data_IF_990152934359
#
_entry.id   IF_990152934359
#
_cell.length_a   1.000
_cell.length_b   1.000
_cell.length_c   1.000
_cell.angle_alpha   90.00
_cell.angle_beta   90.00
_cell.angle_gamma   90.00
#
_symmetry.space_group_name_H-M   'P 1'
#
loop_
_entity.id
_entity.type
_entity.pdbx_description
1 polymer ?
#
# COMPACT_ATOMS: atom_id res chain seq x y z
N UNK A 1 -37.29 11.93 25.21
CA UNK A 1 -36.86 12.22 23.47
C UNK A 1 -35.65 12.32 23.13
N UNK A 2 -34.67 11.65 23.31
CA UNK A 2 -33.63 11.56 22.73
C UNK A 2 -33.19 11.99 21.77
N UNK A 3 -32.57 13.42 20.91
CA UNK A 3 -32.65 13.33 19.48
C UNK A 3 -31.40 11.55 19.48
N UNK A 4 -31.94 11.10 18.77
CA UNK A 4 -31.02 10.15 18.11
C UNK A 4 -30.56 10.75 16.66
N UNK A 5 -29.35 11.55 16.96
CA UNK A 5 -28.48 12.30 15.75
C UNK A 5 -28.72 11.27 15.11
N UNK A 6 -28.80 11.37 13.17
CA UNK A 6 -29.30 10.10 13.05
C UNK A 6 -28.00 9.59 12.17
N UNK A 7 -27.48 8.63 12.29
CA UNK A 7 -26.13 8.50 12.02
C UNK A 7 -25.61 8.83 10.53
N UNK A 8 -25.20 9.95 10.21
CA UNK A 8 -24.90 10.96 8.92
C UNK A 8 -24.32 9.57 8.06
N UNK A 9 -23.62 8.32 8.55
CA UNK A 9 -22.80 7.53 7.53
C UNK A 9 -23.07 6.17 7.78
N UNK A 10 -23.89 5.77 7.93
CA UNK A 10 -25.04 4.37 8.79
C UNK A 10 -23.93 3.47 8.06
N UNK A 11 -23.81 3.01 6.66
CA UNK A 11 -23.27 2.20 6.04
C UNK A 11 -21.50 2.37 6.55
N UNK A 12 -21.10 3.16 6.96
CA UNK A 12 -19.63 3.36 7.57
C UNK A 12 -19.42 2.58 8.70
N UNK A 13 -20.36 2.90 9.10
CA UNK A 13 -20.36 2.75 10.93
C UNK A 13 -20.73 0.91 11.09
N UNK A 14 -21.37 0.58 10.25
CA UNK A 14 -21.91 -1.07 9.82
C UNK A 14 -20.27 -1.20 9.88
N UNK A 15 -20.05 -0.92 8.40
CA UNK A 15 -19.15 -1.31 8.06
C UNK A 15 -17.76 -1.58 8.98
N UNK A 16 -17.25 -0.80 10.25
CA UNK A 16 -16.48 -0.63 10.99
C UNK A 16 -16.48 -1.78 12.46
N UNK A 17 -17.96 -1.94 12.22
CA UNK A 17 -18.41 -2.89 13.65
C UNK A 17 -18.81 -4.38 13.12
N UNK A 18 -18.19 -4.53 11.85
CA UNK A 18 -18.39 -6.15 11.35
C UNK A 18 -17.39 -6.73 11.22
N UNK A 19 -16.68 -6.32 12.56
CA UNK A 19 -14.86 -6.85 12.56
C UNK A 19 -15.05 -8.44 13.48
N UNK A 20 -15.36 -9.26 12.51
CA UNK A 20 -15.33 -10.85 13.30
C UNK A 20 -13.47 -10.95 13.21
N UNK A 21 -13.48 -11.38 14.73
CA UNK A 21 -12.36 -11.77 15.00
C UNK A 21 -11.77 -12.97 14.66
N UNK A 22 -10.53 -12.78 13.60
CA UNK A 22 -10.15 -13.80 13.11
C UNK A 22 -8.55 -14.02 13.74
N UNK A 23 -8.59 -14.81 15.23
CA UNK A 23 -7.11 -15.63 15.30
C UNK A 23 -6.04 -14.65 16.47
N UNK A 24 -6.89 -13.89 17.27
CA UNK A 24 -5.82 -14.00 18.85
C UNK A 24 -6.46 -14.26 20.00
N UNK A 25 -7.54 -15.11 20.40
CA UNK A 25 -8.06 -15.47 21.22
C UNK A 25 -8.33 -16.96 21.02
N UNK A 26 -7.22 -17.91 20.55
CA UNK A 26 -7.78 -19.42 20.57
C UNK A 26 -7.69 -20.07 21.63
N UNK A 27 -8.01 -18.71 23.21
CA UNK A 27 -8.00 -19.49 24.31
C UNK A 27 -9.71 -18.70 24.82
N UNK A 28 -9.87 -18.39 24.53
CA UNK A 28 -11.58 -17.20 24.81
C UNK A 28 -12.68 -16.89 24.00
N UNK A 29 -13.29 -18.39 24.54
CA UNK A 29 -14.30 -18.94 24.03
C UNK A 29 -15.42 -17.41 23.60
N UNK A 30 -15.16 -17.09 22.56
CA UNK A 30 -15.97 -16.00 21.83
C UNK A 30 -17.30 -15.89 22.20
N UNK A 31 -17.59 -14.39 22.78
CA UNK A 31 -18.44 -14.15 23.58
C UNK A 31 -19.83 -14.34 23.08
N UNK A 32 -21.36 -14.89 22.88
CA UNK A 32 -22.23 -14.23 22.40
C UNK A 32 -22.73 -13.20 21.92
N UNK A 33 -22.43 -11.72 22.32
CA UNK A 33 -22.56 -10.62 22.45
C UNK A 33 -21.66 -10.00 21.03
N UNK A 34 -20.10 -10.60 21.36
CA UNK A 34 -19.49 -10.04 19.92
C UNK A 34 -20.17 -10.77 18.49
N UNK A 35 -20.50 -11.54 18.71
CA UNK A 35 -21.12 -12.27 17.09
C UNK A 35 -22.52 -12.11 17.28
N UNK A 36 -23.47 -11.26 18.25
CA UNK A 36 -24.65 -10.95 17.86
C UNK A 36 -24.49 -9.41 17.05
N UNK A 37 -23.61 -8.37 17.64
CA UNK A 37 -22.62 -7.10 16.97
C UNK A 37 -22.74 -7.11 15.28
N UNK A 38 -21.53 -8.29 15.29
CA UNK A 38 -20.99 -8.60 13.73
C UNK A 38 -22.35 -8.86 12.95
N UNK A 39 -23.23 -9.97 13.52
CA UNK A 39 -24.51 -10.60 12.87
C UNK A 39 -25.33 -9.41 12.23
N UNK A 40 -25.67 -8.14 13.49
CA UNK A 40 -26.12 -6.99 13.29
C UNK A 40 -25.79 -6.40 12.33
N UNK A 41 -24.37 -5.97 12.32
CA UNK A 41 -23.86 -5.08 11.29
C UNK A 41 -23.74 -5.52 10.32
N UNK A 42 -23.74 -6.87 9.76
CA UNK A 42 -23.68 -7.27 8.39
C UNK A 42 -25.53 -7.47 7.63
N UNK A 43 -26.54 -7.39 8.82
CA UNK A 43 -27.79 -7.23 8.50
C UNK A 43 -28.33 -5.56 8.55
N UNK A 44 -27.72 -4.83 8.58
CA UNK A 44 -27.75 -3.61 8.72
C UNK A 44 -27.32 -2.72 7.72
N UNK A 45 -25.82 -3.12 7.30
CA UNK A 45 -25.52 -2.93 5.94
C UNK A 45 -26.27 -3.68 4.67
N UNK A 46 -26.48 -4.89 5.04
CA UNK A 46 -27.41 -5.12 3.77
C UNK A 46 -28.88 -4.54 3.30
N UNK A 47 -29.90 -4.62 4.79
CA UNK A 47 -30.68 -3.48 4.56
C UNK A 47 -30.53 -2.13 4.27
N UNK A 48 -29.37 -1.33 4.76
CA UNK A 48 -29.12 -0.27 3.75
C UNK A 48 -28.53 -0.49 2.31
N UNK A 49 -27.58 -1.01 1.75
CA UNK A 49 -27.60 -1.47 0.59
C UNK A 49 -28.91 -1.96 -0.23
N UNK A 50 -29.51 -2.34 0.14
CA UNK A 50 -31.11 -2.84 -0.32
C UNK A 50 -32.17 -1.61 -0.41
N UNK A 51 -32.05 -0.99 0.40
CA UNK A 51 -32.93 0.56 0.40
C UNK A 51 -32.51 1.48 -0.51
N UNK A 52 -30.56 1.97 -0.58
CA UNK A 52 -30.38 3.13 -1.03
C UNK A 52 -28.95 2.09 -1.49
N UNK A 53 -29.03 1.94 -2.76
CA UNK A 53 -27.34 1.28 -3.47
C UNK A 53 -26.62 2.10 -3.18
N UNK A 54 -26.57 3.68 -3.26
CA UNK A 54 -25.55 4.43 -3.92
C UNK A 54 -25.09 4.95 -2.56
N UNK A 55 -25.71 4.69 -1.66
CA UNK A 55 -24.52 4.56 -0.33
C UNK A 55 -23.46 3.56 -0.20
N UNK A 56 -22.90 2.81 -1.29
CA UNK A 56 -21.88 2.06 -1.58
C UNK A 56 -20.47 3.21 -1.81
N UNK A 57 -21.17 4.41 -2.61
CA UNK A 57 -20.43 5.51 -3.24
C UNK A 57 -19.89 6.46 -2.51
N UNK A 58 -20.85 6.53 -0.88
CA UNK A 58 -21.01 7.82 -0.54
C UNK A 58 -19.13 7.48 0.07
N UNK A 59 -18.74 8.92 0.26
CA UNK A 59 -17.07 9.22 1.30
C UNK A 59 -18.07 10.07 2.23
N UNK A 60 -17.69 9.23 3.55
CA UNK A 60 -17.31 9.82 5.07
C UNK A 60 -16.33 10.97 4.99
N UNK A 61 -16.62 11.97 6.02
CA UNK A 61 -15.78 12.96 6.49
C UNK A 61 -14.19 12.79 6.67
N UNK A 62 -13.46 11.50 6.26
CA UNK A 62 -12.09 10.99 6.09
C UNK A 62 -11.98 11.23 4.93
N UNK A 63 -13.03 11.51 3.53
CA UNK A 63 -13.18 10.81 2.32
C UNK A 63 -12.69 9.04 1.90
N UNK A 64 -13.44 8.05 3.34
CA UNK A 64 -13.59 7.06 2.83
C UNK A 64 -14.18 6.51 2.48
N UNK A 65 -15.00 5.39 1.60
CA UNK A 65 -15.87 5.00 1.20
C UNK A 65 -16.11 3.42 1.98
N UNK A 66 -17.27 3.18 2.47
CA UNK A 66 -17.58 1.94 3.28
C UNK A 66 -16.74 0.79 3.18
N UNK A 67 -16.08 0.40 2.01
CA UNK A 67 -15.25 -0.51 1.47
C UNK A 67 -14.28 -0.48 2.30
N UNK A 68 -13.51 0.65 2.45
CA UNK A 68 -12.44 1.24 3.11
C UNK A 68 -12.10 0.72 4.82
N UNK A 69 -13.26 0.86 5.38
CA UNK A 69 -13.61 0.55 6.34
C UNK A 69 -13.76 -0.82 6.96
N UNK A 70 -14.77 -1.66 5.61
CA UNK A 70 -15.31 -2.88 5.68
C UNK A 70 -13.63 -3.77 5.70
N UNK A 71 -12.47 -3.59 5.00
CA UNK A 71 -11.73 -3.91 4.57
C UNK A 71 -10.55 -3.49 5.84
N UNK A 72 -10.42 -2.54 6.60
CA UNK A 72 -9.98 -2.49 7.82
C UNK A 72 -10.15 -3.03 9.10
N UNK A 73 -11.52 -3.50 8.80
CA UNK A 73 -12.67 -4.48 9.71
C UNK A 73 -12.01 -5.56 9.59
N UNK A 74 -11.56 -6.64 8.55
CA UNK A 74 -11.12 -7.67 8.18
C UNK A 74 -12.72 -8.07 7.90
N UNK A 75 -13.96 -7.06 7.28
CA UNK A 75 -15.46 -7.89 7.25
C UNK A 75 -15.58 -8.29 5.90
N UNK A 76 -15.20 -9.68 5.81
CA UNK A 76 -15.39 -10.58 4.45
C UNK A 76 -17.33 -10.45 3.71
N UNK A 77 -17.73 -10.33 5.05
CA UNK A 77 -19.41 -10.13 4.28
C UNK A 77 -19.77 -8.60 3.80
N UNK A 78 -19.48 -7.93 4.36
CA UNK A 78 -19.65 -6.54 4.55
C UNK A 78 -18.96 -6.26 3.08
N UNK A 79 -17.45 -6.43 2.83
CA UNK A 79 -16.90 -6.68 1.41
C UNK A 79 -17.86 -7.11 0.14
N UNK A 80 -18.47 -8.60 0.38
CA UNK A 80 -18.95 -9.35 -0.56
C UNK A 80 -20.13 -8.44 -1.42
N UNK A 81 -21.06 -8.06 0.07
CA UNK A 81 -22.12 -7.21 0.17
C UNK A 81 -22.04 -5.98 -1.06
N UNK A 82 -20.71 -5.35 -0.80
CA UNK A 82 -20.96 -3.74 -1.25
C UNK A 82 -19.78 -4.69 -2.95
N UNK A 83 -19.04 -5.48 -2.70
CA UNK A 83 -18.67 -6.32 -4.42
C UNK A 83 -19.79 -6.67 -5.36
N UNK A 84 -20.79 -6.70 -4.93
CA UNK A 84 -22.06 -7.66 -5.42
C UNK A 84 -22.95 -6.36 -6.01
N UNK A 85 -22.00 -4.84 -5.26
CA UNK A 85 -23.13 -4.02 -6.35
C UNK A 85 -23.00 -3.88 -7.72
N UNK A 86 -23.63 -3.92 -8.50
CA UNK A 86 -23.92 -3.33 -10.02
C UNK A 86 -22.80 -2.67 -10.03
N UNK A 87 -22.49 -1.63 -9.28
CA UNK A 87 -21.78 -0.27 -9.94
C UNK A 87 -20.99 -0.31 -8.77
N UNK A 88 -20.16 -1.85 -8.16
CA UNK A 88 -18.73 -1.99 -7.53
C UNK A 88 -17.56 -1.90 -8.59
N UNK A 89 -16.71 -1.15 -7.61
CA UNK A 89 -15.35 -0.58 -8.45
C UNK A 89 -13.96 -1.24 -7.25
N UNK A 90 -13.81 -2.21 -7.50
CA UNK A 90 -12.44 -2.98 -6.27
C UNK A 90 -11.44 -1.92 -6.35
N UNK A 91 -10.96 -0.69 -7.14
CA UNK A 91 -10.06 0.14 -6.93
C UNK A 91 -10.48 1.47 -6.55
N UNK A 92 -12.01 1.81 -6.61
CA UNK A 92 -12.64 2.96 -6.27
C UNK A 92 -12.30 3.97 -6.99
N UNK A 93 -12.43 3.98 -8.58
CA UNK A 93 -11.68 4.51 -9.24
C UNK A 93 -13.30 5.64 -9.71
N UNK A 94 -13.01 6.72 -9.26
CA UNK A 94 -14.73 7.37 -10.19
C UNK A 94 -14.33 7.73 -11.50
N UNK A 95 -15.22 7.41 -12.04
CA UNK A 95 -15.24 7.81 -13.27
C UNK A 95 -15.72 9.23 -13.72
N UNK A 96 -14.47 10.09 -14.35
CA UNK A 96 -14.66 11.34 -14.60
C UNK A 96 -15.63 11.27 -16.12
N UNK A 97 -16.91 11.38 -16.44
CA UNK A 97 -17.32 11.44 -17.41
C UNK A 97 -17.04 12.36 -18.37
N UNK A 98 -17.38 11.95 -19.77
CA UNK A 98 -16.25 12.41 -21.08
C UNK A 98 -16.61 13.39 -21.04
N UNK A 99 -15.44 14.50 -21.85
CA UNK A 99 -15.71 16.01 -22.11
C UNK A 99 -15.37 15.75 -23.28
N UNK A 100 -16.18 16.02 -24.58
CA UNK A 100 -16.28 16.41 -26.00
C UNK A 100 -15.70 15.01 -26.75
N UNK A 101 -16.84 15.35 -27.59
CA UNK A 101 -16.73 14.79 -29.27
C UNK A 101 -15.63 16.12 -30.02
N UNK A 102 -15.22 15.35 -30.71
CA UNK A 102 -14.15 16.13 -32.07
C UNK A 102 -14.90 16.13 -32.97
N UNK A 103 -15.95 17.24 -32.96
CA UNK A 103 -16.22 17.66 -34.29
C UNK A 103 -15.30 18.80 -35.20
N UNK A 104 -15.30 18.05 -36.16
CA UNK A 104 -14.51 18.90 -37.45
C UNK A 104 -13.38 18.91 -37.78
N UNK A 105 -13.08 18.89 -38.55
CA UNK A 105 -11.68 19.37 -39.90
C UNK A 105 -10.14 18.80 -39.62
N UNK A 106 -9.83 17.87 -40.26
CA UNK A 106 -8.55 17.49 -41.37
C UNK A 106 -8.36 18.41 -42.07
N UNK A 107 -6.88 18.73 -43.03
CA UNK A 107 -5.96 18.05 -42.92
C UNK A 107 -4.55 18.89 -42.71
N UNK A 108 -3.21 18.80 -42.85
CA UNK A 108 -2.12 19.41 -43.48
C UNK A 108 -1.09 18.99 -42.23
N UNK A 109 0.08 18.16 -42.94
CA UNK A 109 1.39 17.77 -43.56
C UNK A 109 2.16 16.64 -43.69
N UNK A 110 2.55 16.10 -44.75
CA UNK A 110 3.60 15.14 -44.88
C UNK A 110 5.39 15.77 -44.51
N UNK A 111 5.91 14.60 -44.04
CA UNK A 111 7.02 14.07 -44.67
C UNK A 111 8.12 13.68 -43.73
N UNK A 112 8.26 12.42 -43.95
CA UNK A 112 9.81 12.05 -43.59
C UNK A 112 11.34 12.20 -42.54
N UNK A 113 11.55 11.18 -41.69
CA UNK A 113 12.43 10.14 -42.02
C UNK A 113 12.27 9.20 -41.16
N UNK A 114 12.62 7.93 -41.45
CA UNK A 114 12.85 6.49 -40.87
C UNK A 114 14.02 6.28 -40.43
N UNK A 115 14.68 5.98 -39.03
CA UNK A 115 15.32 5.26 -38.64
C UNK A 115 15.31 4.06 -37.83
N UNK A 116 15.44 2.58 -38.14
CA UNK A 116 15.23 1.67 -37.44
C UNK A 116 16.26 1.23 -36.46
N UNK A 117 16.15 1.62 -35.23
CA UNK A 117 16.29 0.59 -34.20
C UNK A 117 15.37 0.08 -33.28
N UNK A 118 15.18 -0.93 -33.25
CA UNK A 118 13.59 -2.01 -32.87
C UNK A 118 14.45 -2.83 -31.96
N UNK A 119 13.55 -2.39 -30.50
CA UNK A 119 12.86 -3.44 -29.67
C UNK A 119 11.82 -2.38 -29.11
N UNK A 120 10.51 -2.62 -28.95
CA UNK A 120 9.21 -1.56 -28.88
C UNK A 120 9.29 -1.18 -27.24
N UNK A 121 9.71 -0.30 -27.10
CA UNK A 121 8.82 0.90 -26.25
C UNK A 121 7.47 0.72 -26.14
N UNK A 122 6.97 -0.06 -25.05
CA UNK A 122 5.36 0.89 -24.94
C UNK A 122 5.01 1.25 -23.79
N UNK A 123 5.84 2.37 -23.27
CA UNK A 123 5.07 3.48 -22.84
C UNK A 123 4.41 4.11 -23.79
N UNK A 124 2.89 3.61 -23.12
CA UNK A 124 2.04 4.45 -23.69
C UNK A 124 1.59 5.07 -21.85
N UNK A 125 2.34 6.04 -21.93
CA UNK A 125 1.72 6.90 -20.68
C UNK A 125 0.63 7.47 -21.14
N UNK A 126 -0.50 7.36 -20.56
CA UNK A 126 -1.95 7.58 -20.93
C UNK A 126 -1.70 8.39 -19.19
N UNK A 127 -1.84 9.42 -19.36
CA UNK A 127 -2.03 10.27 -17.97
C UNK A 127 -3.73 9.94 -17.58
N UNK A 128 -4.20 9.42 -17.35
CA UNK A 128 -5.01 9.09 -16.35
C UNK A 128 -5.51 10.03 -15.34
N UNK A 129 -6.14 11.05 -15.22
CA UNK A 129 -6.06 11.77 -13.77
C UNK A 129 -6.85 10.72 -12.68
N UNK A 130 -6.26 10.49 -12.07
CA UNK A 130 -6.41 9.81 -10.61
C UNK A 130 -6.90 10.48 -9.67
N UNK A 131 -8.43 10.06 -9.28
CA UNK A 131 -8.87 10.23 -7.85
C UNK A 131 -9.61 8.71 -7.40
N UNK A 132 -8.69 7.68 -7.07
CA UNK A 132 -9.48 6.67 -6.76
C UNK A 132 -8.79 6.08 -5.74
N UNK A 133 -9.36 6.67 -4.32
CA UNK A 133 -8.25 6.57 -3.13
C UNK A 133 -8.68 7.23 -2.01
N UNK A 134 -8.84 7.05 -1.12
CA UNK A 134 -9.44 7.56 0.35
C UNK A 134 -8.40 9.14 0.17
N UNK A 135 -9.00 9.98 1.37
CA UNK A 135 -7.75 11.03 0.92
C UNK A 135 -6.11 10.93 1.68
N UNK A 136 -6.01 9.91 1.80
CA UNK A 136 -4.49 9.35 2.19
C UNK A 136 -4.05 8.20 0.87
N UNK A 137 -4.98 8.45 0.13
CA UNK A 137 -4.38 7.61 -1.23
C UNK A 137 -4.48 6.31 -0.97
N UNK A 138 -5.70 5.62 0.00
CA UNK A 138 -5.52 4.10 0.71
C UNK A 138 -6.93 3.52 -0.51
N UNK A 139 -6.21 2.71 -1.42
CA UNK A 139 -6.87 1.61 -1.95
C UNK A 139 -7.85 -0.03 -0.76
N UNK A 140 -9.02 -0.44 -1.16
CA UNK A 140 -9.20 -1.07 -0.10
C UNK A 140 -8.17 -2.59 0.11
N UNK A 141 -7.26 -2.75 -1.59
CA UNK A 141 -6.05 -4.20 -1.29
C UNK A 141 -5.17 -3.87 -0.97
N UNK A 142 -4.83 -2.06 -0.61
CA UNK A 142 -3.51 -1.78 0.22
C UNK A 142 -4.26 -1.93 1.77
N UNK A 143 -5.55 -2.00 2.41
CA UNK A 143 -5.61 -1.94 3.66
C UNK A 143 -5.94 -2.98 3.95
N UNK A 144 -6.82 -3.80 3.12
CA UNK A 144 -6.59 -5.47 3.35
C UNK A 144 -5.10 -6.17 3.35
N UNK A 145 -4.47 -6.14 2.68
CA UNK A 145 -3.07 -6.28 2.68
C UNK A 145 -2.33 -5.58 3.98
N UNK A 146 -2.80 -4.97 5.04
CA UNK A 146 -2.04 -4.13 5.81
C UNK A 146 -2.36 -4.94 7.29
N UNK A 147 -3.81 -5.67 7.35
CA UNK A 147 -4.10 -6.44 8.02
C UNK A 147 -4.01 -7.55 8.36
N UNK A 148 -3.89 -8.03 9.41
CA UNK A 148 -3.57 -9.42 9.81
C UNK A 148 -4.80 -10.69 9.23
N UNK A 149 -4.61 -11.64 9.08
CA UNK A 149 -5.86 -12.71 8.40
C UNK A 149 -6.72 -12.33 7.39
N UNK A 150 -6.40 -10.94 6.70
CA UNK A 150 -7.40 -11.09 5.72
C UNK A 150 -7.36 -11.50 4.36
N UNK A 151 -6.54 -12.68 4.37
CA UNK A 151 -6.79 -13.18 2.94
C UNK A 151 -8.21 -13.70 2.25
N UNK A 152 -9.09 -13.74 3.14
CA UNK A 152 -10.37 -14.13 2.40
C UNK A 152 -11.07 -12.60 1.68
N UNK A 153 -10.76 -11.55 2.56
CA UNK A 153 -10.95 -10.27 1.72
C UNK A 153 -9.95 -9.95 0.61
N UNK A 154 -8.40 -10.06 0.83
CA UNK A 154 -7.65 -9.96 -0.44
C UNK A 154 -7.95 -10.70 -1.80
N UNK A 155 -8.36 -11.92 -1.16
CA UNK A 155 -8.66 -12.82 -2.39
C UNK A 155 -10.18 -12.26 -3.07
N UNK A 156 -11.00 -11.85 -1.94
CA UNK A 156 -12.35 -11.40 -2.57
C UNK A 156 -11.58 -9.91 -4.06
N UNK A 157 -11.44 -9.39 -3.21
CA UNK A 157 -10.55 -8.38 -4.11
C UNK A 157 -10.33 -8.14 -5.35
N UNK A 158 -9.16 -9.38 -5.04
CA UNK A 158 -8.49 -9.78 -6.28
C UNK A 158 -9.16 -10.44 -7.33
N UNK A 159 -10.23 -11.68 -7.08
CA UNK A 159 -11.38 -12.00 -8.15
C UNK A 159 -12.34 -11.08 -8.76
N UNK A 160 -12.11 -9.80 -8.35
CA UNK A 160 -13.34 -8.56 -8.26
C UNK A 160 -12.35 -7.99 -9.33
N UNK A 161 -11.11 -8.18 -9.47
CA UNK A 161 -10.29 -6.88 -10.35
C UNK A 161 -9.40 -5.94 -9.77
N UNK A 162 -9.03 -6.33 -8.42
CA UNK A 162 -8.34 -5.01 -8.02
C UNK A 162 -7.13 -4.69 -8.69
N UNK A 163 -6.42 -3.87 -8.69
CA UNK A 163 -5.18 -3.17 -9.49
C UNK A 163 -4.26 -3.58 -7.83
N UNK A 164 -3.34 -4.85 -8.15
CA UNK A 164 -1.89 -4.91 -7.04
C UNK A 164 -0.70 -3.92 -7.32
N UNK A 165 -0.42 -3.28 -8.52
CA UNK A 165 0.45 -2.13 -8.61
C UNK A 165 0.00 -0.60 -7.99
N UNK A 166 -1.13 -0.30 -8.18
CA UNK A 166 -1.78 1.20 -7.18
C UNK A 166 -0.72 1.44 -6.66
N UNK A 167 -0.05 2.61 -6.24
CA UNK A 167 0.75 3.30 -5.15
C UNK A 167 -0.43 4.39 -4.83
N UNK A 168 0.16 4.10 -2.99
CA UNK A 168 -1.17 5.56 -2.00
C UNK A 168 -0.04 7.12 -2.83
N UNK A 169 -0.69 7.82 -2.26
CA UNK A 169 -0.82 9.35 -2.16
C UNK A 169 0.02 10.16 -1.01
N UNK A 170 -0.29 9.58 -0.46
CA UNK A 170 0.25 9.25 1.79
C UNK A 170 -0.20 10.77 1.83
N UNK A 171 -1.25 11.06 1.63
CA UNK A 171 -2.05 13.01 2.20
C UNK A 171 -1.49 13.84 1.41
N UNK A 172 -0.62 13.99 0.37
CA UNK A 172 -0.24 15.16 -0.60
C UNK A 172 -1.54 14.91 -1.71
N UNK A 173 -2.43 15.64 -1.16
CA UNK A 173 -3.12 16.33 -2.31
C UNK A 173 -1.87 16.97 -3.36
N UNK A 174 -2.54 17.13 -4.84
CA UNK A 174 -1.80 18.00 -5.72
C UNK A 174 -1.92 19.16 -5.57
N UNK A 175 -0.95 19.53 -4.80
CA UNK A 175 -1.11 21.25 -4.98
C UNK A 175 0.06 21.13 -6.22
N UNK A 176 -1.10 21.37 -7.03
CA UNK A 176 -0.80 21.97 -8.55
C UNK A 176 -0.10 23.05 -8.09
N UNK A 177 1.19 23.16 -8.23
CA UNK A 177 2.09 24.15 -8.30
C UNK A 177 1.78 25.48 -9.38
N UNK A 178 0.52 25.67 -8.98
CA UNK A 178 0.52 27.30 -10.26
C UNK A 178 1.82 28.42 -9.10
N UNK A 179 2.76 27.74 -9.55
CA UNK A 179 3.89 28.89 -9.75
C UNK A 179 3.20 30.38 -9.65
N UNK A 180 3.69 30.99 -7.99
CA UNK A 180 3.69 32.48 -7.99
C UNK A 180 4.07 32.71 -6.84
N UNK A 181 5.14 32.90 -6.53
CA UNK A 181 5.88 34.23 -5.73
C UNK A 181 4.97 34.70 -4.00
N UNK A 182 5.51 34.48 -3.00
CA UNK A 182 5.86 35.53 -2.24
C UNK A 182 4.87 35.63 -0.63
N UNK A 183 4.85 35.53 0.43
CA UNK A 183 4.80 35.81 1.56
C UNK A 183 3.70 34.87 2.09
N UNK A 184 4.14 34.48 3.38
CA UNK A 184 4.57 34.94 4.87
C UNK A 184 3.24 35.23 5.54
N UNK A 185 3.27 34.47 6.68
CA UNK A 185 2.42 34.48 8.11
C UNK A 185 2.05 33.30 8.86
N UNK A 186 2.41 33.64 10.26
CA UNK A 186 2.24 32.95 11.42
C UNK A 186 0.75 31.88 11.75
N UNK A 187 0.31 31.08 12.37
CA UNK A 187 -0.70 30.12 12.82
C UNK A 187 -1.16 30.85 14.08
N UNK A 188 -2.30 30.61 13.99
CA UNK A 188 -3.21 30.92 15.63
C UNK A 188 -3.62 29.46 16.06
N UNK A 189 -3.26 28.76 17.57
CA UNK A 189 -3.70 28.21 18.32
C UNK A 189 -5.45 27.89 18.57
N UNK A 190 -5.61 26.68 18.29
CA UNK A 190 -7.07 26.39 19.19
C UNK A 190 -7.35 25.35 19.34
N UNK A 191 -7.13 24.06 20.71
CA UNK A 191 -7.97 23.30 20.86
C UNK A 191 -8.82 22.09 20.35
N UNK A 192 -8.36 20.49 20.67
CA UNK A 192 -9.33 19.77 19.83
C UNK A 192 -10.07 19.17 20.88
N UNK A 193 -11.23 18.73 19.93
CA UNK A 193 -12.00 17.63 20.76
C UNK A 193 -11.88 16.42 21.22
N UNK A 194 -12.02 15.73 22.13
CA UNK A 194 -11.89 14.69 23.10
C UNK A 194 -12.95 13.64 22.81
N UNK A 195 -12.57 12.75 21.97
CA UNK A 195 -13.48 11.14 21.99
C UNK A 195 -12.33 10.05 22.00
N UNK A 196 -12.56 9.39 22.66
CA UNK A 196 -11.78 7.74 23.00
C UNK A 196 -11.97 7.24 21.58
N UNK A 197 -10.56 6.28 21.40
CA UNK A 197 -10.62 5.04 20.52
C UNK A 197 -9.91 5.46 19.11
N UNK A 198 -8.95 6.21 19.37
CA UNK A 198 -7.73 6.71 17.96
C UNK A 198 -7.87 5.08 17.24
N UNK A 199 -7.60 4.91 16.20
CA UNK A 199 -7.51 3.83 15.39
C UNK A 199 -5.85 3.31 15.49
N UNK A 200 -5.91 2.33 15.93
CA UNK A 200 -4.11 2.31 16.26
C UNK A 200 -4.06 1.74 14.48
N UNK A 201 -3.44 2.40 13.48
CA UNK A 201 -2.44 2.51 12.89
C UNK A 201 -1.01 1.91 13.82
N UNK A 202 -0.14 2.18 12.95
CA UNK A 202 1.02 2.04 14.24
C UNK A 202 1.31 2.99 14.33
N UNK A 203 1.57 3.64 15.60
CA UNK A 203 1.83 4.49 16.55
C UNK A 203 3.57 4.60 16.24
N UNK A 204 4.07 5.18 15.07
CA UNK A 204 5.00 5.02 14.61
C UNK A 204 6.34 5.26 15.66
N UNK A 205 6.85 4.38 16.20
CA UNK A 205 8.07 4.03 17.07
C UNK A 205 8.45 5.54 16.29
N UNK A 206 8.91 6.73 17.10
CA UNK A 206 10.00 7.52 16.80
C UNK A 206 11.19 7.19 15.58
N UNK A 207 10.67 7.33 14.35
CA UNK A 207 11.46 7.43 13.27
C UNK A 207 11.03 8.62 12.21
N UNK A 208 11.52 9.93 12.33
CA UNK A 208 10.73 11.02 11.78
C UNK A 208 11.46 10.53 10.40
N UNK A 209 9.53 10.09 9.64
CA UNK A 209 9.53 9.15 8.00
C UNK A 209 8.55 10.25 7.76
N UNK A 210 9.51 10.75 6.94
CA UNK A 210 8.20 11.75 5.57
C UNK A 210 7.46 10.15 4.54
N UNK A 211 6.27 10.30 4.65
CA UNK A 211 5.20 9.23 3.87
C UNK A 211 5.42 9.23 2.55
N UNK A 212 6.14 8.41 2.18
CA UNK A 212 6.59 8.13 0.54
C UNK A 212 5.54 7.06 0.20
N UNK A 213 4.84 7.66 -1.31
CA UNK A 213 3.79 6.29 -2.27
C UNK A 213 4.43 5.32 -2.30
N UNK A 214 3.15 4.27 -1.72
CA UNK A 214 3.76 3.01 -1.39
C UNK A 214 2.73 2.21 -2.40
N UNK A 215 3.15 0.58 -2.69
CA UNK A 215 2.37 -0.20 -3.28
C UNK A 215 1.50 -1.37 -2.18
N UNK A 216 0.76 -1.88 -1.92
CA UNK A 216 0.72 -3.24 -1.67
C UNK A 216 1.53 -4.06 -0.82
N UNK A 217 2.42 -4.39 -1.70
CA UNK A 217 3.70 -5.22 -1.71
C UNK A 217 4.91 -4.61 -0.78
N UNK A 218 5.02 -3.21 -0.78
CA UNK A 218 6.03 -2.24 -0.05
C UNK A 218 5.28 -2.33 1.21
N UNK A 219 4.31 -2.36 2.10
CA UNK A 219 3.73 -2.52 3.17
C UNK A 219 3.56 -3.72 4.10
N UNK A 220 3.12 -4.71 2.71
CA UNK A 220 3.62 -6.37 3.39
C UNK A 220 5.14 -6.80 3.66
N UNK A 221 5.84 -6.64 2.83
CA UNK A 221 7.37 -6.44 2.89
C UNK A 221 7.16 -6.08 4.65
N UNK A 222 7.64 -4.39 4.60
CA UNK A 222 7.56 -3.93 6.13
C UNK A 222 7.14 -4.83 7.19
N UNK A 223 5.67 -5.79 6.97
CA UNK A 223 5.14 -6.20 7.57
C UNK A 223 5.22 -8.08 8.19
N UNK A 224 6.67 -8.37 6.71
CA UNK A 224 7.12 -10.06 6.82
C UNK A 224 6.04 -10.65 6.46
N UNK A 225 4.76 -10.38 6.47
CA UNK A 225 3.39 -10.83 5.99
C UNK A 225 3.64 -12.14 4.60
N UNK A 226 4.42 -12.80 5.15
CA UNK A 226 4.65 -13.69 3.41
C UNK A 226 3.48 -14.15 2.83
N UNK A 227 2.58 -14.58 3.45
CA UNK A 227 1.31 -15.49 2.71
C UNK A 227 0.37 -14.14 1.84
N UNK A 228 -0.14 -13.06 2.56
CA UNK A 228 -0.35 -11.66 1.74
C UNK A 228 0.46 -11.62 0.27
N UNK A 229 1.94 -11.45 1.03
CA UNK A 229 2.87 -11.37 -0.34
C UNK A 229 2.93 -12.02 -1.85
N UNK A 230 3.12 -14.08 -1.09
CA UNK A 230 2.51 -14.80 -2.05
C UNK A 230 1.36 -14.61 -2.87
N UNK A 231 -0.07 -14.27 -2.10
CA UNK A 231 -1.29 -14.11 -2.95
C UNK A 231 -1.11 -12.96 -3.80
N UNK A 232 -0.39 -11.64 -3.59
CA UNK A 232 -0.09 -10.58 -4.14
C UNK A 232 1.13 -11.13 -5.36
N UNK A 233 1.81 -11.71 -5.43
CA UNK A 233 2.49 -11.82 -6.60
C UNK A 233 2.11 -12.88 -7.45
N UNK A 234 0.59 -13.70 -6.89
CA UNK A 234 0.28 -14.91 -7.56
C UNK A 234 -0.90 -14.46 -8.65
N UNK A 235 -0.80 -13.03 -7.99
CA UNK A 235 -2.52 -12.47 -8.67
C UNK A 235 -2.04 -12.10 -10.10
N UNK A 236 -3.49 -11.96 -10.73
CA UNK A 236 -3.56 -11.96 -12.47
C UNK A 236 -3.81 -10.45 -12.57
N UNK A 237 -2.61 -9.56 -13.37
CA UNK A 237 -1.42 -9.79 -13.60
C UNK A 237 -1.10 -9.28 -11.87
N UNK A 238 0.16 -10.35 -11.51
CA UNK A 238 1.19 -10.32 -10.90
C UNK A 238 1.83 -8.98 -10.16
N UNK A 239 1.79 -8.61 -8.59
CA UNK A 239 2.19 -7.99 -8.25
C UNK A 239 3.76 -7.43 -8.52
N UNK A 240 3.85 -6.33 -8.88
CA UNK A 240 5.45 -5.76 -9.53
C UNK A 240 6.59 -5.92 -8.39
N UNK A 241 7.35 -6.52 -8.19
CA UNK A 241 8.28 -6.43 -7.46
C UNK A 241 9.29 -5.36 -8.10
N UNK A 242 9.19 -4.53 -8.86
CA UNK A 242 10.09 -3.65 -9.74
C UNK A 242 8.73 -2.12 -9.27
N UNK A 243 8.19 -2.14 -8.63
CA UNK A 243 7.61 -0.60 -8.04
C UNK A 243 8.40 0.05 -7.27
N UNK A 244 8.75 1.23 -7.34
CA UNK A 244 9.45 1.74 -6.76
C UNK A 244 8.75 3.17 -5.98
N UNK A 245 8.95 3.59 -4.53
CA UNK A 245 8.57 4.73 -3.60
C UNK A 245 9.32 5.49 -4.09
N UNK A 246 8.53 6.34 -3.29
CA UNK A 246 8.93 8.17 -3.56
C UNK A 246 11.22 8.23 -3.06
N UNK A 247 11.25 7.31 -2.17
CA UNK A 247 12.64 7.21 -1.79
C UNK A 247 13.50 6.41 -3.16
N UNK A 248 12.91 5.85 -4.03
CA UNK A 248 13.46 5.15 -4.85
C UNK A 248 13.22 4.01 -4.74
N UNK A 249 12.85 2.93 -3.24
CA UNK A 249 12.93 2.07 -2.73
C UNK A 249 11.78 1.12 -3.39
N UNK A 250 12.31 -0.56 -3.82
CA UNK A 250 11.44 -1.43 -4.23
C UNK A 250 11.40 -2.20 -2.80
N UNK A 251 10.30 -3.69 -3.17
CA UNK A 251 10.08 -3.98 -1.83
C UNK A 251 11.04 -4.84 -1.15
N UNK A 252 12.44 -5.02 -2.14
CA UNK A 252 12.99 -5.85 -1.14
C UNK A 252 14.06 -5.16 -0.18
N UNK A 253 14.11 -3.36 -0.38
CA UNK A 253 14.25 -2.82 0.22
C UNK A 253 13.96 -2.63 1.77
N UNK A 254 12.48 -2.83 1.73
CA UNK A 254 11.55 -3.05 2.72
C UNK A 254 11.89 -4.31 3.81
N UNK A 255 11.93 -5.20 2.66
CA UNK A 255 12.67 -6.88 3.58
C UNK A 255 13.84 -6.47 3.93
N UNK A 256 14.70 -5.90 3.27
CA UNK A 256 16.17 -6.27 3.98
C UNK A 256 15.74 -5.55 4.70
N UNK A 257 15.67 -3.93 4.84
CA UNK A 257 15.43 -3.45 6.18
C UNK A 257 15.14 -3.84 7.44
N UNK A 258 14.11 -4.94 6.76
CA UNK A 258 13.02 -5.17 8.14
C UNK A 258 14.12 -6.84 8.75
N UNK A 259 14.72 -7.27 8.06
CA UNK A 259 15.94 -8.34 8.39
C UNK A 259 14.84 -9.95 7.85
N UNK A 260 13.85 -9.43 7.02
CA UNK A 260 12.95 -10.52 6.13
C UNK A 260 13.99 -11.87 5.52
N UNK A 261 14.61 -12.84 6.01
CA UNK A 261 15.27 -13.30 4.71
C UNK A 261 14.08 -14.37 4.21
N UNK A 262 12.64 -14.71 4.30
CA UNK A 262 12.26 -15.25 3.76
C UNK A 262 11.59 -14.29 3.09
N UNK A 263 11.49 -13.23 3.01
CA UNK A 263 10.43 -12.38 1.98
C UNK A 263 11.78 -11.64 0.99
N UNK A 264 12.90 -11.83 1.22
CA UNK A 264 13.69 -11.32 0.11
C UNK A 264 13.90 -12.48 -0.41
N UNK A 265 14.31 -13.34 -0.34
CA UNK A 265 14.46 -14.42 -1.16
C UNK A 265 12.96 -15.22 -2.25
N UNK A 266 11.76 -14.56 -1.59
CA UNK A 266 10.61 -14.47 -2.51
C UNK A 266 10.28 -13.73 -3.11
N UNK A 267 10.75 -12.15 -3.08
CA UNK A 267 10.60 -11.24 -3.69
C UNK A 267 11.90 -11.71 -4.88
N UNK A 268 12.86 -12.02 -4.05
CA UNK A 268 13.87 -12.46 -5.62
C UNK A 268 13.50 -13.00 -6.78
N UNK A 269 13.11 -14.60 -6.40
CA UNK A 269 12.62 -15.53 -6.84
C UNK A 269 11.69 -15.13 -7.98
N UNK A 270 10.72 -14.18 -7.23
CA UNK A 270 10.04 -13.05 -8.68
C UNK A 270 10.76 -11.67 -9.25
N UNK A 271 11.49 -12.10 -9.69
CA UNK A 271 11.98 -10.79 -10.27
C UNK A 271 12.66 -9.41 -9.70
N UNK A 272 12.82 -9.40 -8.34
CA UNK A 272 13.36 -8.30 -7.86
C UNK A 272 14.71 -8.09 -8.13
N UNK A 273 14.64 -6.39 -8.47
CA UNK A 273 16.30 -6.06 -8.84
C UNK A 273 17.40 -6.16 -7.13
N UNK A 274 17.97 -7.05 -7.24
CA UNK A 274 18.93 -7.72 -6.20
C UNK A 274 19.95 -6.39 -5.96
N UNK A 275 20.35 -6.21 -7.01
CA UNK A 275 21.76 -4.49 -6.19
C UNK A 275 20.97 -3.39 -7.20
N UNK A 276 19.48 -2.99 -6.95
CA UNK A 276 19.24 -2.20 -7.66
C UNK A 276 19.53 -0.79 -5.99
N UNK A 277 20.04 0.15 -6.79
CA UNK A 277 19.99 1.58 -5.59
C UNK A 277 18.91 2.21 -5.51
N UNK A 278 18.18 2.52 -4.39
CA UNK A 278 17.51 3.75 -3.97
C UNK A 278 18.10 5.31 -4.06
N UNK A 279 17.41 6.40 -3.73
CA UNK A 279 17.23 7.57 -4.86
C UNK A 279 18.41 8.10 -3.84
N UNK A 280 19.47 7.43 -2.80
CA UNK A 280 20.11 7.57 -1.73
C UNK A 280 21.55 6.92 -2.04
N UNK A 281 21.31 5.94 -3.23
CA UNK A 281 22.36 4.94 -3.96
C UNK A 281 22.75 3.74 -2.75
N UNK A 282 21.69 3.43 -1.77
CA UNK A 282 21.18 2.54 -1.11
C UNK A 282 20.82 1.20 -1.52
N UNK A 283 21.54 0.05 -1.67
CA UNK A 283 21.48 -1.33 -2.13
C UNK A 283 20.25 -1.94 -1.00
N UNK A 284 19.60 -3.40 -1.32
CA UNK A 284 19.08 -3.75 -0.04
C UNK A 284 20.54 -4.52 0.49
N UNK A 285 21.34 -4.72 0.29
CA UNK A 285 22.24 -5.54 1.14
C UNK A 285 23.27 -3.77 1.69
N UNK A 286 23.44 -2.62 1.76
CA UNK A 286 23.25 -1.33 2.36
C UNK A 286 22.50 -1.59 3.58
N UNK A 287 20.84 -1.92 3.76
CA UNK A 287 20.04 -1.55 4.25
C UNK A 287 19.76 -2.88 5.13
N UNK A 288 20.11 -4.19 4.83
CA UNK A 288 20.31 -5.34 5.40
C UNK A 288 21.76 -4.65 6.50
N UNK A 289 22.48 -4.36 5.77
CA UNK A 289 23.60 -4.33 7.01
C UNK A 289 23.58 -3.07 7.60
N UNK A 290 23.15 -2.47 7.51
CA UNK A 290 23.00 -0.79 8.50
C UNK A 290 21.84 -0.86 9.21
N UNK A 291 21.15 -2.00 9.21
CA UNK A 291 20.09 -2.80 10.80
C UNK A 291 20.39 -3.34 11.35
N UNK A 292 21.63 -3.82 10.85
CA UNK A 292 22.35 -4.91 12.10
C UNK A 292 21.54 -6.59 11.20
N UNK A 293 21.76 -6.83 10.39
CA UNK A 293 20.43 -8.15 9.81
C UNK A 293 21.46 -8.88 9.75
N UNK A 294 22.52 -9.59 9.88
CA UNK A 294 23.54 -10.38 9.25
C UNK A 294 22.91 -11.53 8.79
N UNK A 295 21.65 -12.54 8.85
CA UNK A 295 21.46 -13.10 8.50
C UNK A 295 20.54 -13.17 7.01
N UNK A 296 19.87 -11.71 7.06
CA UNK A 296 19.55 -11.82 5.96
C UNK A 296 20.49 -10.83 4.96
N UNK A 297 21.18 -10.19 5.18
CA UNK A 297 22.95 -9.73 4.46
C UNK A 297 23.51 -11.28 4.15
N UNK A 298 23.55 -12.14 4.21
CA UNK A 298 24.08 -13.39 3.97
C UNK A 298 23.28 -13.80 2.90
N UNK A 299 22.35 -13.96 2.79
CA UNK A 299 21.03 -14.20 1.99
C UNK A 299 21.28 -13.98 0.99
N UNK A 300 21.57 -12.84 0.81
CA UNK A 300 21.61 -11.52 0.23
C UNK A 300 22.94 -11.92 -1.32
N UNK A 301 23.74 -12.00 0.04
CA UNK A 301 25.24 -12.26 -0.78
C UNK A 301 25.11 -13.78 -1.42
N UNK A 302 24.76 -14.58 -0.42
CA UNK A 302 24.42 -15.90 -1.58
C UNK A 302 23.88 -15.90 -2.43
N UNK A 303 22.96 -15.07 -3.39
CA UNK A 303 22.20 -14.61 -4.24
C UNK A 303 23.27 -13.91 -5.20
N UNK A 304 24.31 -13.33 -5.21
CA UNK A 304 25.60 -12.74 -5.18
C UNK A 304 25.33 -11.38 -5.51
N UNK A 305 24.84 -10.75 -4.35
CA UNK A 305 24.71 -9.37 -4.37
C UNK A 305 25.93 -8.76 -4.54
N UNK A 306 26.47 -7.89 -5.33
CA UNK A 306 27.56 -6.84 -5.58
C UNK A 306 27.81 -6.24 -4.18
N UNK A 307 28.55 -6.62 -3.00
CA UNK A 307 29.22 -5.64 -1.91
C UNK A 307 30.05 -4.86 -2.44
N UNK A 308 30.60 -4.66 -3.56
CA UNK A 308 31.62 -3.63 -4.08
C UNK A 308 30.85 -2.08 -4.27
N UNK A 309 29.48 -2.21 -4.41
CA UNK A 309 28.48 -1.19 -4.73
C UNK A 309 28.67 -0.09 -3.94
N UNK A 310 28.53 1.11 -4.35
CA UNK A 310 28.82 2.75 -2.75
C UNK A 310 27.29 2.96 -3.18
N UNK A 311 26.91 3.64 -2.17
CA UNK A 311 25.98 4.79 -1.58
C UNK A 311 26.34 5.87 -2.45
N UNK A 312 25.41 7.10 -2.42
CA UNK A 312 26.03 8.28 -2.65
C UNK A 312 26.92 8.97 -2.20
N UNK A 313 27.29 8.53 -0.30
CA UNK A 313 28.28 9.16 0.76
C UNK A 313 29.41 8.34 0.12
N UNK A 314 29.41 7.22 -0.96
CA UNK A 314 30.89 6.79 -1.07
C UNK A 314 31.30 5.17 -0.25
N UNK A 315 30.15 5.26 0.64
CA UNK A 315 30.31 4.66 1.47
C UNK A 315 29.76 2.61 1.04
N UNK A 316 30.64 1.88 1.56
CA UNK A 316 30.11 0.37 0.71
C UNK A 316 28.84 -0.44 1.90
N UNK A 317 28.08 -1.55 1.76
CA UNK A 317 27.03 -1.87 2.49
C UNK A 317 28.05 -1.68 4.12
N UNK A 318 29.33 -2.49 3.79
CA UNK A 318 29.69 -2.99 5.59
C UNK A 318 30.10 -1.89 6.06
N UNK A 319 30.47 -0.73 5.46
CA UNK A 319 30.98 0.42 6.14
C UNK A 319 30.30 0.97 7.38
N UNK A 320 29.00 0.42 6.97
CA UNK A 320 27.55 0.66 7.70
C UNK A 320 27.33 0.01 8.73
N UNK A 321 28.17 -0.91 8.97
CA UNK A 321 27.71 -1.94 9.99
C UNK A 321 27.83 -1.19 11.73
N UNK A 322 26.82 -1.64 12.08
CA UNK A 322 26.14 -1.01 13.61
C UNK A 322 27.16 -1.52 14.59
N UNK A 323 27.82 -2.88 14.72
CA UNK A 323 28.63 -3.05 15.43
C UNK A 323 30.27 -3.57 14.39
N UNK A 324 31.01 -3.04 13.84
CA UNK A 324 32.11 -3.69 13.06
C UNK A 324 33.11 -4.54 13.51
N UNK A 325 32.87 -4.73 15.20
CA UNK A 325 33.76 -6.14 15.89
C UNK A 325 32.71 -7.44 16.18
N UNK A 326 31.38 -7.06 16.11
CA UNK A 326 30.20 -8.43 16.78
C UNK A 326 29.06 -8.47 15.61
N UNK A 327 29.05 -7.47 14.63
CA UNK A 327 27.55 -7.55 14.39
C UNK A 327 27.45 -8.54 12.93
N UNK A 328 28.50 -8.91 12.55
CA UNK A 328 28.59 -10.23 11.47
C UNK A 328 29.30 -11.13 10.95
N UNK A 329 30.28 -11.67 11.96
CA UNK A 329 31.48 -12.61 11.84
C UNK A 329 30.70 -13.59 10.07
N UNK A 330 29.84 -14.04 10.43
CA UNK A 330 29.08 -14.72 8.86
C UNK A 330 29.06 -13.59 7.43
N UNK A 331 29.16 -12.54 7.63
CA UNK A 331 29.32 -11.55 6.60
C UNK A 331 31.25 -11.29 6.43
N UNK A 332 31.72 -10.95 7.46
CA UNK A 332 33.08 -10.98 7.28
C UNK A 332 33.44 -12.53 6.74
N UNK A 333 33.04 -13.44 7.52
CA UNK A 333 33.84 -15.20 6.69
C UNK A 333 33.93 -14.97 5.58
N UNK A 334 32.48 -14.96 5.05
CA UNK A 334 31.83 -14.75 3.45
C UNK A 334 32.84 -13.96 2.59
N UNK A 335 33.02 -12.97 3.32
CA UNK A 335 34.21 -11.79 2.68
C UNK A 335 35.56 -12.66 2.34
N UNK A 336 36.36 -13.13 3.73
CA UNK A 336 37.21 -13.83 3.56
C UNK A 336 37.48 -14.83 3.67
N UNK A 337 36.30 -15.79 2.64
CA UNK A 337 36.72 -17.22 2.24
C UNK A 337 37.03 -17.54 0.79
N UNK A 338 36.55 -16.27 -0.03
CA UNK A 338 36.33 -16.27 -1.63
C UNK A 338 37.86 -16.02 -2.41
#
# INVERSE_FOLDING_TARGET
>A
MADTETDRFPLHTAAREGRGDSHSDLNSRATPQLTSNVTSAVAAAEGLLKTDPKLSKRKDDDGRYAIHWAASSNSHEIVLLLANQASFDPDIQVQQTPLLSPASSEPGYHSVIEDQTTFPSASLDICRSHSSQDDSGWTPLMIAASVPNSEPVLNLLLSRGADVNIKNNNGQKEHKVISNSSYGFQPPLSQPPQHPHSLIFPKETNTTTTTTPQSALHFVASKKNLDVARLLLAATPPASTRVRDRRGQYPIHRAAAVGSVPMVTLLLRNRSPLNAADSEGFTPLHHAVAEGHGDTAVALLKEEADFTLKNNEGELAIDLAPDKEASIPSVMHFFTTQ
#
